data_IF_306489787771
#
_entry.id   IF_306489787771
#
_cell.length_a   1.000
_cell.length_b   1.000
_cell.length_c   1.000
_cell.angle_alpha   90.00
_cell.angle_beta   90.00
_cell.angle_gamma   90.00
#
_symmetry.space_group_name_H-M   'P 1'
#
loop_
_entity.id
_entity.type
_entity.pdbx_description
1 polymer ?
#
# COMPACT_ATOMS: atom_id res chain seq x y z
N UNK A 1 -9.05 28.62 20.84
CA UNK A 1 -9.51 26.88 21.14
C UNK A 1 -10.16 26.04 20.81
N UNK A 2 -11.44 25.92 20.71
CA UNK A 2 -12.40 24.84 19.66
C UNK A 2 -11.91 24.50 18.86
N UNK A 3 -11.78 25.62 17.86
CA UNK A 3 -10.97 24.68 16.01
C UNK A 3 -9.86 24.43 16.64
N UNK A 4 -9.03 24.44 17.02
CA UNK A 4 -7.85 23.62 17.60
C UNK A 4 -8.18 22.30 18.04
N UNK A 5 -9.13 21.88 19.42
CA UNK A 5 -9.88 20.71 19.73
C UNK A 5 -10.24 19.70 18.78
N UNK A 6 -11.17 20.49 17.35
CA UNK A 6 -11.49 19.40 16.65
C UNK A 6 -10.49 19.08 15.43
N UNK A 7 -9.66 19.77 14.43
CA UNK A 7 -8.77 19.70 14.44
C UNK A 7 -7.78 18.01 14.90
N UNK A 8 -7.46 18.96 16.44
CA UNK A 8 -6.72 17.49 16.85
C UNK A 8 -7.38 16.26 16.56
N UNK A 9 -8.99 16.35 16.81
CA UNK A 9 -9.74 15.19 17.14
C UNK A 9 -10.35 14.19 15.71
N UNK A 10 -10.18 15.37 14.85
CA UNK A 10 -10.14 14.60 13.27
C UNK A 10 -8.78 14.10 12.41
N UNK A 11 -8.05 14.48 13.11
CA UNK A 11 -6.34 13.89 13.03
C UNK A 11 -6.58 12.44 13.39
N UNK A 12 -6.45 12.70 14.83
CA UNK A 12 -6.50 11.39 15.56
C UNK A 12 -7.57 10.12 14.98
N UNK A 13 -8.67 10.85 14.57
CA UNK A 13 -9.83 9.77 14.16
C UNK A 13 -9.02 8.91 12.67
N UNK A 14 -8.83 10.44 12.07
CA UNK A 14 -8.43 9.84 10.46
C UNK A 14 -7.30 9.16 10.77
N UNK A 15 -6.33 9.05 11.88
CA UNK A 15 -4.82 7.99 12.06
C UNK A 15 -5.43 6.62 12.25
N UNK A 16 -6.35 6.64 13.40
CA UNK A 16 -6.98 5.73 13.86
C UNK A 16 -7.62 4.74 12.81
N UNK A 17 -7.98 5.43 11.50
CA UNK A 17 -8.90 5.11 10.80
C UNK A 17 -7.94 4.39 9.93
N UNK A 18 -6.36 4.90 9.29
CA UNK A 18 -5.59 4.52 8.36
C UNK A 18 -5.10 3.37 8.99
N UNK A 19 -4.75 3.17 10.26
CA UNK A 19 -3.98 2.35 10.64
C UNK A 19 -5.18 0.83 10.80
N UNK A 20 -6.11 1.26 10.76
CA UNK A 20 -7.30 0.14 10.77
C UNK A 20 -7.57 -0.24 9.83
N UNK A 21 -7.87 -0.03 8.49
CA UNK A 21 -6.97 -0.03 6.82
C UNK A 21 -6.14 -0.71 6.50
N UNK A 22 -5.02 -0.36 7.23
CA UNK A 22 -3.70 -0.81 6.76
C UNK A 22 -3.78 -2.17 7.72
N UNK A 23 -4.39 -2.59 8.64
CA UNK A 23 -4.62 -4.12 8.94
C UNK A 23 -5.39 -5.18 8.82
N UNK A 24 -6.20 -4.27 8.14
CA UNK A 24 -7.54 -5.09 7.24
C UNK A 24 -6.63 -5.86 5.18
N UNK A 25 -5.28 -4.81 5.37
CA UNK A 25 -5.06 -4.64 4.13
C UNK A 25 -5.78 -4.33 3.03
N UNK A 26 -6.49 -2.84 3.20
CA UNK A 26 -7.60 -2.75 2.37
C UNK A 26 -6.59 -1.67 1.21
N UNK A 27 -7.77 -1.30 0.52
CA UNK A 27 -6.68 -0.48 -1.17
C UNK A 27 -6.63 0.78 -0.46
N UNK A 28 -7.59 1.19 0.99
CA UNK A 28 -6.85 2.80 1.61
C UNK A 28 -5.75 2.60 2.24
N UNK A 29 -5.55 1.64 2.95
CA UNK A 29 -4.36 0.88 3.77
C UNK A 29 -2.57 1.10 3.42
N UNK A 30 -1.85 1.54 3.97
CA UNK A 30 -0.55 1.70 3.55
C UNK A 30 0.15 0.62 4.25
N UNK A 31 1.23 -0.17 3.27
CA UNK A 31 2.24 -1.01 3.45
C UNK A 31 3.65 -0.17 3.16
N UNK A 32 4.17 -0.05 4.22
CA UNK A 32 5.46 1.02 4.72
C UNK A 32 6.49 -0.92 4.41
N UNK A 33 6.46 -1.51 4.86
CA UNK A 33 7.33 -3.39 4.65
C UNK A 33 7.42 -3.35 3.38
N UNK A 34 8.46 -3.51 3.26
CA UNK A 34 8.75 -4.61 1.98
C UNK A 34 8.39 -5.96 1.53
N UNK A 35 8.20 -5.87 0.84
CA UNK A 35 7.17 -7.54 0.02
C UNK A 35 8.30 -8.23 -0.59
N UNK A 36 7.86 -9.52 -0.57
CA UNK A 36 8.76 -10.19 -1.75
C UNK A 36 7.68 -10.73 -2.30
N UNK A 37 8.21 -10.90 -3.88
CA UNK A 37 7.39 -11.31 -5.05
C UNK A 37 6.76 -12.77 -4.83
N UNK A 38 5.69 -13.09 -4.04
CA UNK A 38 4.95 -14.60 -4.01
C UNK A 38 5.22 -15.57 -5.34
N UNK A 39 5.54 -14.73 -6.64
CA UNK A 39 6.07 -16.19 -7.58
C UNK A 39 7.28 -16.49 -7.65
N UNK A 40 8.68 -15.78 -7.93
CA UNK A 40 10.17 -15.50 -7.68
C UNK A 40 10.53 -15.30 -6.69
N UNK A 41 10.09 -14.79 -5.39
CA UNK A 41 10.70 -14.34 -3.95
C UNK A 41 11.80 -13.16 -4.26
N UNK A 42 11.76 -13.00 -5.42
CA UNK A 42 12.31 -11.22 -5.38
C UNK A 42 11.87 -10.44 -4.42
N UNK A 43 12.80 -10.00 -3.87
CA UNK A 43 12.76 -8.38 -2.81
C UNK A 43 12.35 -7.43 -3.51
N UNK A 44 11.07 -6.88 -3.32
CA UNK A 44 10.62 -5.88 -4.08
C UNK A 44 11.58 -4.25 -3.58
N UNK A 45 11.38 -3.59 -4.28
CA UNK A 45 12.03 -2.34 -3.82
C UNK A 45 11.04 -1.24 -2.80
N UNK A 46 11.71 -0.52 -1.95
CA UNK A 46 10.86 0.16 -0.79
C UNK A 46 10.24 1.04 -1.68
N UNK A 47 10.89 2.31 -2.83
CA UNK A 47 10.43 3.20 -3.50
C UNK A 47 9.80 2.23 -4.47
N UNK A 48 8.45 2.26 -4.99
CA UNK A 48 7.71 1.13 -5.34
C UNK A 48 6.90 2.58 -6.52
N UNK A 49 7.84 2.11 -8.08
CA UNK A 49 7.03 2.80 -9.60
C UNK A 49 5.95 1.64 -10.18
N UNK A 50 4.89 2.75 -10.26
CA UNK A 50 3.60 1.85 -10.99
C UNK A 50 3.78 1.96 -12.61
N UNK A 51 3.44 0.64 -12.48
CA UNK A 51 3.57 0.31 -14.08
C UNK A 51 2.06 0.50 -14.98
N UNK A 52 0.97 0.66 -13.70
CA UNK A 52 -0.29 0.53 -14.32
C UNK A 52 -1.36 1.03 -13.79
N UNK A 53 -2.69 1.73 -13.91
CA UNK A 53 -3.44 2.37 -13.54
C UNK A 53 -3.82 2.04 -12.26
N UNK A 54 -3.91 0.62 -11.78
CA UNK A 54 -4.44 0.21 -9.93
C UNK A 54 -3.34 0.40 -9.17
N UNK A 55 -1.81 0.05 -9.73
CA UNK A 55 -0.53 0.23 -9.01
C UNK A 55 -1.04 1.89 -8.83
N UNK A 56 -0.65 2.63 -9.40
CA UNK A 56 -1.02 3.92 -9.10
C UNK A 56 -1.81 4.60 -7.89
N UNK A 57 -2.95 3.89 -8.08
CA UNK A 57 -3.95 3.95 -7.51
C UNK A 57 -4.30 3.37 -6.04
N UNK A 58 -4.12 2.51 -6.18
CA UNK A 58 -3.54 1.48 -4.90
C UNK A 58 -2.32 1.41 -4.43
N UNK A 59 -1.45 1.55 -4.55
CA UNK A 59 -0.52 1.28 -4.49
C UNK A 59 0.26 -0.64 -5.33
N UNK A 60 0.90 -0.33 -5.34
CA UNK A 60 1.44 -2.06 -5.66
C UNK A 60 3.31 -1.91 -6.90
N UNK A 61 3.75 -2.72 -6.87
CA UNK A 61 4.33 -2.68 -8.01
C UNK A 61 4.72 -3.59 -8.99
N UNK A 62 5.20 -3.90 -10.05
CA UNK A 62 5.60 -4.92 -11.21
C UNK A 62 6.97 -5.34 -10.59
N UNK A 63 7.47 -6.80 -10.20
CA UNK A 63 8.40 -7.37 -9.90
C UNK A 63 9.63 -7.17 -11.17
N UNK A 64 10.51 -6.38 -10.36
CA UNK A 64 11.73 -6.11 -11.69
C UNK A 64 12.40 -7.54 -12.20
N UNK A 65 12.09 -8.83 -11.84
CA UNK A 65 12.47 -10.24 -12.32
C UNK A 65 11.78 -10.95 -13.00
N UNK A 66 10.52 -11.10 -12.67
CA UNK A 66 9.23 -11.90 -13.66
C UNK A 66 7.86 -11.18 -13.52
N UNK A 67 8.16 -9.84 -13.57
CA UNK A 67 7.07 -8.87 -14.42
C UNK A 67 5.72 -9.31 -13.88
N UNK A 68 5.67 -9.91 -12.80
CA UNK A 68 4.28 -9.97 -12.04
C UNK A 68 3.95 -9.04 -11.50
N UNK A 69 2.53 -8.56 -11.25
CA UNK A 69 1.75 -7.04 -10.87
C UNK A 69 1.19 -7.49 -9.64
N UNK A 70 2.53 -6.93 -8.56
CA UNK A 70 1.73 -6.82 -6.87
C UNK A 70 1.13 -5.56 -6.52
N UNK A 71 0.12 -6.20 -5.56
CA UNK A 71 -0.38 -4.71 -4.88
C UNK A 71 0.80 -4.50 -3.34
N UNK A 72 0.73 -3.34 -2.94
CA UNK A 72 0.99 -3.28 -1.66
C UNK A 72 1.64 -3.75 -0.95
N UNK A 73 0.86 -4.80 -0.60
CA UNK A 73 1.06 -5.98 0.22
C UNK A 73 1.96 -6.94 -0.21
N UNK A 74 1.84 -7.29 -1.63
CA UNK A 74 2.55 -8.30 -2.02
C UNK A 74 1.55 -9.29 -2.38
N UNK A 75 0.51 -9.15 -2.56
CA UNK A 75 -0.23 -10.20 -3.32
C UNK A 75 -0.36 -9.96 -4.61
N UNK A 76 -0.59 -10.66 -5.52
CA UNK A 76 -0.84 -10.86 -7.11
C UNK A 76 -1.94 -9.60 -7.42
N UNK A 77 -1.76 -9.00 -8.28
CA UNK A 77 -3.08 -8.19 -9.07
C UNK A 77 -3.27 -9.05 -10.59
N UNK A 78 -2.26 -9.45 -11.28
CA UNK A 78 -2.46 -10.04 -12.36
C UNK A 78 -1.29 -10.57 -12.91
N UNK A 79 -1.25 -11.73 -13.17
CA UNK A 79 0.21 -12.14 -13.77
C UNK A 79 -0.12 -11.98 -15.57
N UNK A 80 1.32 -11.57 -16.02
CA UNK A 80 1.57 -11.39 -17.58
C UNK A 80 1.84 -13.19 -17.56
#
# INVERSE_FOLDING_TARGET
MIQVLIYSIMVIAFIIWLTNESKHKSKWGVNLKRVYCPVCQTKQPIIRIPDNKAEALWGGTTCPKCHTHLDKYGDVIHKL
#
